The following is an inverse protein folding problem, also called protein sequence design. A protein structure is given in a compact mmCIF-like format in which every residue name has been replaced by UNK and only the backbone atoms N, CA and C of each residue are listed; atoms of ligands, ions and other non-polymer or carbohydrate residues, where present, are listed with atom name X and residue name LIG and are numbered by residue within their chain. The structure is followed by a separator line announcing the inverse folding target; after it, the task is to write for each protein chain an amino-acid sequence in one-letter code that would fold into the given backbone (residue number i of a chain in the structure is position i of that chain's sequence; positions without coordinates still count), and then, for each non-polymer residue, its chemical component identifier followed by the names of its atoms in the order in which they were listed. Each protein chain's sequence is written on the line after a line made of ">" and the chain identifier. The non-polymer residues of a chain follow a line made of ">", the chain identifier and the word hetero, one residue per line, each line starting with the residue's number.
data_IF_575830371202
#
_entry.id   IF_575830371202
#
_cell.length_a   1.000
_cell.length_b   1.000
_cell.length_c   1.000
_cell.angle_alpha   90.00
_cell.angle_beta   90.00
_cell.angle_gamma   90.00
#
_symmetry.space_group_name_H-M   'P 1'
#
loop_
_entity.id
_entity.type
_entity.pdbx_description
1 polymer ?
#
# COMPACT_ATOMS: atom_id res chain seq x y z
N UNK A 1 -48.31 -35.28 -64.81
CA UNK A 1 -48.33 -35.64 -63.47
C UNK A 1 -47.06 -35.23 -62.83
N UNK A 2 -46.88 -34.22 -62.16
CA UNK A 2 -45.74 -33.20 -61.92
C UNK A 2 -45.44 -33.91 -60.82
N UNK A 3 -44.64 -34.03 -59.91
CA UNK A 3 -44.81 -34.76 -58.72
C UNK A 3 -43.89 -33.87 -57.98
N UNK A 4 -44.50 -33.09 -57.06
CA UNK A 4 -44.04 -32.46 -56.12
C UNK A 4 -42.64 -32.96 -55.64
N UNK A 5 -41.27 -31.98 -55.72
CA UNK A 5 -39.60 -32.39 -55.23
C UNK A 5 -39.05 -31.46 -54.51
N UNK A 6 -39.55 -29.80 -54.85
CA UNK A 6 -39.62 -29.00 -54.19
C UNK A 6 -39.34 -28.60 -52.60
N UNK A 7 -40.02 -29.23 -51.77
CA UNK A 7 -40.08 -29.09 -50.59
C UNK A 7 -38.95 -29.66 -49.57
N UNK A 8 -38.15 -30.77 -50.18
CA UNK A 8 -37.25 -31.30 -49.61
C UNK A 8 -35.84 -30.90 -49.67
N UNK A 9 -35.48 -30.22 -50.44
CA UNK A 9 -34.06 -29.39 -50.73
C UNK A 9 -34.28 -28.10 -49.91
N UNK A 10 -35.37 -27.43 -49.83
CA UNK A 10 -35.40 -26.03 -48.68
C UNK A 10 -35.41 -26.62 -47.69
N UNK A 11 -35.67 -27.71 -46.84
CA UNK A 11 -35.72 -28.47 -45.61
C UNK A 11 -34.62 -28.91 -45.19
N UNK A 12 -33.83 -29.15 -46.22
CA UNK A 12 -31.91 -29.85 -46.06
C UNK A 12 -30.91 -28.63 -45.97
N UNK A 13 -31.30 -27.31 -47.06
CA UNK A 13 -30.87 -26.12 -46.93
C UNK A 13 -30.72 -25.15 -45.77
N UNK A 14 -32.01 -25.30 -45.14
CA UNK A 14 -32.31 -24.51 -44.24
C UNK A 14 -31.57 -25.37 -43.01
N UNK A 15 -31.61 -27.07 -42.56
CA UNK A 15 -30.91 -27.61 -41.33
C UNK A 15 -29.55 -27.27 -41.53
N UNK A 16 -29.15 -27.40 -43.06
CA UNK A 16 -27.41 -26.57 -43.37
C UNK A 16 -26.62 -25.43 -42.41
N UNK A 17 -27.70 -24.73 -42.98
CA UNK A 17 -27.59 -23.32 -42.49
C UNK A 17 -27.54 -22.88 -41.09
N UNK A 18 -28.75 -23.95 -40.50
CA UNK A 18 -29.01 -23.74 -39.04
C UNK A 18 -27.14 -24.49 -38.14
N UNK A 19 -26.99 -25.42 -38.74
CA UNK A 19 -25.39 -26.23 -38.28
C UNK A 19 -24.64 -25.10 -38.79
N UNK A 20 -24.46 -24.66 -40.02
CA UNK A 20 -23.54 -23.82 -39.88
C UNK A 20 -23.41 -22.52 -38.79
N UNK A 21 -24.41 -22.35 -38.73
CA UNK A 21 -24.90 -20.95 -37.71
C UNK A 21 -24.44 -21.53 -35.75
N UNK A 22 -24.65 -22.79 -35.91
CA UNK A 22 -24.36 -23.31 -34.62
C UNK A 22 -22.94 -23.55 -34.48
N UNK A 23 -22.20 -24.06 -35.61
CA UNK A 23 -20.52 -23.95 -35.62
C UNK A 23 -20.20 -23.22 -35.56
N UNK A 24 -20.68 -21.77 -35.99
CA UNK A 24 -19.92 -20.54 -36.34
C UNK A 24 -20.43 -19.68 -34.79
N UNK A 25 -21.66 -20.04 -33.83
CA UNK A 25 -21.64 -19.77 -32.64
C UNK A 25 -20.76 -20.66 -31.46
N UNK A 26 -20.53 -21.72 -31.73
CA UNK A 26 -19.49 -22.40 -31.14
C UNK A 26 -18.09 -21.92 -31.32
N UNK A 27 -18.07 -21.31 -32.36
CA UNK A 27 -16.94 -21.18 -32.52
C UNK A 27 -16.23 -19.65 -31.88
N UNK A 28 -17.21 -19.02 -32.13
CA UNK A 28 -17.33 -17.59 -31.06
C UNK A 28 -17.25 -17.68 -29.83
N UNK A 29 -18.04 -18.83 -28.95
CA UNK A 29 -18.03 -19.03 -27.77
C UNK A 29 -16.32 -19.43 -27.43
N UNK A 30 -15.63 -20.93 -28.49
CA UNK A 30 -14.39 -20.92 -28.39
C UNK A 30 -13.56 -19.93 -28.07
N UNK A 31 -13.33 -18.56 -29.01
CA UNK A 31 -12.76 -17.65 -29.13
C UNK A 31 -12.76 -16.97 -27.75
N UNK A 32 -13.73 -16.89 -27.93
CA UNK A 32 -14.45 -15.55 -26.21
C UNK A 32 -13.67 -16.53 -24.72
N UNK A 33 -13.75 -18.21 -24.91
CA UNK A 33 -12.99 -18.83 -23.68
C UNK A 33 -11.43 -18.62 -23.46
N UNK A 34 -10.73 -18.38 -24.97
CA UNK A 34 -9.51 -18.36 -25.18
C UNK A 34 -9.19 -16.90 -24.66
N UNK A 35 -9.57 -15.73 -25.60
CA UNK A 35 -9.55 -14.32 -24.74
C UNK A 35 -9.51 -14.29 -23.34
N UNK A 36 -10.66 -14.81 -22.82
CA UNK A 36 -10.78 -14.37 -20.91
C UNK A 36 -9.84 -15.36 -20.62
N UNK A 37 -9.00 -16.45 -21.01
CA UNK A 37 -7.91 -17.08 -20.11
C UNK A 37 -7.04 -16.45 -20.25
N UNK A 38 -6.79 -15.54 -21.55
CA UNK A 38 -5.58 -15.22 -21.78
C UNK A 38 -5.36 -13.57 -21.34
N UNK A 39 -6.37 -12.93 -20.46
CA UNK A 39 -6.04 -11.73 -20.01
C UNK A 39 -5.90 -12.36 -18.89
N UNK A 40 -6.35 -13.43 -18.09
CA UNK A 40 -6.37 -14.10 -16.82
C UNK A 40 -5.13 -14.59 -16.79
N UNK A 41 -4.54 -14.46 -17.99
CA UNK A 41 -2.85 -14.96 -17.78
C UNK A 41 -2.45 -14.10 -17.96
N UNK A 42 -2.47 -12.72 -18.85
CA UNK A 42 -1.39 -11.37 -18.46
C UNK A 42 -1.62 -11.06 -17.01
N UNK A 43 -2.39 -10.82 -16.99
CA UNK A 43 -3.08 -10.18 -15.33
C UNK A 43 -2.34 -11.11 -14.53
N UNK A 44 -2.32 -12.26 -14.28
CA UNK A 44 -1.11 -13.09 -13.27
C UNK A 44 0.86 -12.75 -14.03
N UNK A 45 1.08 -12.04 -14.77
CA UNK A 45 2.24 -12.10 -15.39
C UNK A 45 2.48 -10.82 -15.18
N UNK A 46 1.53 -10.15 -14.99
CA UNK A 46 1.83 -8.53 -14.75
C UNK A 46 1.93 -8.30 -12.94
N UNK A 47 0.94 -9.81 -12.37
CA UNK A 47 1.53 -9.58 -10.80
C UNK A 47 2.83 -10.27 -10.41
N UNK A 48 3.13 -11.26 -11.35
CA UNK A 48 4.31 -11.93 -11.02
C UNK A 48 5.20 -10.94 -11.35
N UNK A 49 5.08 -9.76 -12.10
CA UNK A 49 6.45 -9.04 -12.71
C UNK A 49 6.32 -7.63 -11.59
N UNK A 50 5.41 -7.21 -11.04
CA UNK A 50 5.57 -6.41 -9.52
C UNK A 50 6.13 -6.92 -8.74
N UNK A 51 5.63 -7.87 -8.24
CA UNK A 51 6.45 -8.77 -7.34
C UNK A 51 8.32 -8.53 -7.30
N UNK A 52 8.41 -9.27 -8.44
CA UNK A 52 9.97 -9.47 -8.81
C UNK A 52 10.66 -8.12 -9.01
N UNK A 53 9.94 -6.72 -9.31
CA UNK A 53 10.64 -5.31 -9.42
C UNK A 53 10.53 -5.02 -8.38
N UNK A 54 9.75 -4.60 -7.35
CA UNK A 54 9.93 -4.12 -6.29
C UNK A 54 10.84 -5.63 -4.86
N UNK A 55 10.85 -6.75 -5.62
CA UNK A 55 12.02 -7.32 -4.71
C UNK A 55 11.12 -8.06 -3.48
N UNK A 56 9.86 -7.75 -3.46
CA UNK A 56 9.11 -8.72 -2.62
C UNK A 56 8.91 -10.42 -2.38
N UNK A 57 9.75 -10.57 -3.07
CA UNK A 57 10.06 -12.36 -3.04
C UNK A 57 10.71 -12.85 -2.09
N UNK A 58 11.66 -12.03 -1.24
CA UNK A 58 12.30 -12.47 -0.02
C UNK A 58 11.81 -11.64 1.31
N UNK A 59 10.82 -12.52 1.98
CA UNK A 59 10.38 -11.58 3.13
C UNK A 59 11.27 -11.62 4.05
N UNK A 60 12.04 -12.57 4.29
CA UNK A 60 13.10 -12.15 5.41
C UNK A 60 13.60 -11.10 5.19
N UNK A 61 14.49 -10.94 4.14
CA UNK A 61 15.74 -10.08 3.82
C UNK A 61 14.50 -8.68 4.01
N UNK A 62 13.57 -8.64 3.50
CA UNK A 62 12.47 -7.45 3.82
C UNK A 62 12.59 -6.95 4.98
N UNK A 63 11.86 -7.85 5.89
CA UNK A 63 11.68 -7.76 7.62
C UNK A 63 13.12 -7.40 7.87
N UNK A 64 13.82 -8.04 7.54
CA UNK A 64 15.47 -7.02 8.33
C UNK A 64 15.58 -5.79 7.84
N UNK A 65 15.67 -5.69 6.58
CA UNK A 65 15.44 -3.92 5.96
C UNK A 65 14.73 -3.33 7.00
N UNK A 66 13.54 -3.86 7.13
CA UNK A 66 12.30 -2.88 7.56
C UNK A 66 12.68 -2.38 9.16
N UNK A 67 13.32 -3.95 9.93
CA UNK A 67 13.28 -3.22 11.11
C UNK A 67 14.66 -2.39 11.89
N UNK A 68 15.57 -1.82 10.61
CA UNK A 68 16.27 -0.67 10.77
C UNK A 68 16.33 0.28 10.56
N UNK A 69 14.67 0.65 9.65
CA UNK A 69 14.10 2.02 9.40
C UNK A 69 13.52 2.39 10.88
N UNK A 70 13.49 4.11 10.73
CA UNK A 70 12.41 4.50 11.65
C UNK A 70 11.03 4.32 11.50
N UNK A 71 10.50 3.98 12.94
CA UNK A 71 9.29 3.72 12.48
C UNK A 71 7.99 4.64 11.93
N UNK A 72 8.61 6.32 11.35
CA UNK A 72 7.67 6.87 10.65
C UNK A 72 8.24 6.37 9.19
N UNK A 73 9.12 5.78 8.95
CA UNK A 73 9.76 5.25 7.60
C UNK A 73 9.18 3.71 7.16
N UNK A 74 8.68 3.27 8.07
CA UNK A 74 8.21 2.04 8.23
C UNK A 74 6.54 2.43 7.69
N UNK A 75 6.25 3.20 8.37
CA UNK A 75 4.55 3.06 8.21
C UNK A 75 4.48 4.24 6.40
N UNK A 76 5.24 4.89 6.45
CA UNK A 76 5.15 5.43 5.22
C UNK A 76 5.04 3.80 3.88
N UNK A 77 6.13 2.77 4.36
CA UNK A 77 6.55 1.93 3.13
C UNK A 77 5.56 1.24 3.42
N UNK A 78 4.72 0.85 4.07
CA UNK A 78 3.60 0.04 4.47
C UNK A 78 2.25 0.87 3.95
N UNK A 79 2.36 1.92 3.52
CA UNK A 79 1.64 2.43 2.78
C UNK A 79 1.50 2.37 1.54
N UNK A 80 2.43 2.44 0.72
CA UNK A 80 3.30 3.23 -0.59
C UNK A 80 3.08 1.16 -1.49
N UNK A 81 3.60 0.68 -0.81
CA UNK A 81 3.69 -0.75 -0.94
C UNK A 81 1.98 -1.29 -1.45
N UNK A 82 1.27 -0.35 -1.05
CA UNK A 82 -0.46 -0.99 -1.67
C UNK A 82 -0.11 -0.16 -3.03
N UNK A 83 0.58 0.74 -3.13
CA UNK A 83 0.63 1.29 -4.76
C UNK A 83 1.82 0.66 -5.89
N UNK A 84 2.46 -0.52 -4.63
CA UNK A 84 3.07 -1.03 -6.08
C UNK A 84 2.47 -1.76 -7.22
N UNK A 85 1.53 -1.79 -7.39
CA UNK A 85 0.53 -2.05 -8.33
C UNK A 85 0.70 -1.04 -9.73
N UNK A 86 0.86 -0.29 -9.38
CA UNK A 86 0.59 1.23 -10.14
C UNK A 86 1.82 2.14 -10.95
N UNK A 87 3.00 1.67 -10.19
CA UNK A 87 4.13 2.45 -10.02
C UNK A 87 5.54 1.50 -9.91
N UNK A 88 6.53 1.74 -10.77
CA UNK A 88 7.27 1.33 -11.08
C UNK A 88 8.62 1.24 -9.12
N UNK A 89 9.30 0.47 -9.16
CA UNK A 89 10.05 0.31 -8.18
C UNK A 89 11.15 1.62 -7.89
N UNK A 90 11.83 1.81 -8.76
CA UNK A 90 12.41 3.18 -9.01
C UNK A 90 12.17 4.04 -8.73
N UNK A 91 10.41 4.79 -8.91
CA UNK A 91 9.40 5.88 -9.04
C UNK A 91 9.24 5.74 -8.16
N UNK A 92 8.68 4.64 -7.01
CA UNK A 92 7.73 4.03 -5.74
C UNK A 92 9.36 4.67 -4.33
N UNK A 93 10.12 4.14 -4.70
CA UNK A 93 11.59 5.04 -3.41
C UNK A 93 11.60 6.12 -3.81
N UNK A 94 11.77 6.89 -5.38
CA UNK A 94 12.04 8.10 -5.38
C UNK A 94 10.82 8.89 -4.33
N UNK A 95 9.52 8.03 -4.80
CA UNK A 95 8.10 9.00 -3.75
C UNK A 95 8.22 9.04 -2.50
N UNK A 96 8.64 7.50 -1.78
CA UNK A 96 9.03 7.18 -0.30
C UNK A 96 9.94 8.60 -0.09
N UNK A 97 11.34 8.90 -0.63
CA UNK A 97 12.15 9.40 0.00
C UNK A 97 11.55 10.80 0.07
N UNK A 98 10.95 11.43 -1.04
CA UNK A 98 10.14 12.89 -1.21
C UNK A 98 9.46 13.10 0.20
N UNK A 99 8.48 12.02 0.34
CA UNK A 99 7.43 12.28 1.25
C UNK A 99 8.09 11.79 2.40
N UNK A 100 9.33 11.52 2.79
CA UNK A 100 10.49 11.56 4.15
C UNK A 100 10.46 13.21 3.89
N UNK A 101 11.65 13.30 3.44
CA UNK A 101 12.07 14.82 2.96
C UNK A 101 10.94 16.22 3.63
N UNK A 102 9.92 16.01 2.40
CA UNK A 102 8.60 16.63 3.23
C UNK A 102 8.14 16.65 4.53
N UNK A 103 7.66 15.55 5.10
CA UNK A 103 7.19 15.64 6.36
C UNK A 103 8.50 16.25 7.70
N UNK A 104 10.40 16.06 6.97
CA UNK A 104 11.08 16.37 8.10
C UNK A 104 11.12 17.98 7.72
N UNK A 105 10.33 18.77 6.42
CA UNK A 105 10.89 20.27 5.89
C UNK A 105 9.81 20.48 7.30
N UNK A 106 8.11 20.07 6.82
CA UNK A 106 7.04 19.91 7.74
C UNK A 106 7.36 20.21 8.89
N UNK A 107 8.02 19.68 9.33
CA UNK A 107 8.65 19.11 11.27
C UNK A 107 9.62 20.72 11.65
N UNK A 108 10.36 20.70 10.61
CA UNK A 108 11.50 22.01 10.73
C UNK A 108 10.65 23.53 10.67
N UNK A 109 9.56 23.83 9.82
CA UNK A 109 8.77 24.53 9.59
C UNK A 109 7.95 25.13 10.68
N UNK A 110 7.60 23.94 11.38
CA UNK A 110 6.58 23.88 12.66
C UNK A 110 7.23 24.54 13.46
N UNK A 111 8.80 24.00 13.84
CA UNK A 111 9.24 24.06 14.84
C UNK A 111 10.36 25.76 14.73
N UNK A 112 10.27 25.97 14.00
CA UNK A 112 11.01 27.18 14.11
C UNK A 112 9.31 28.19 13.86
N UNK A 113 8.67 28.02 13.49
CA UNK A 113 7.10 28.98 13.68
C UNK A 113 7.14 29.06 15.12
N UNK A 114 7.20 28.06 15.42
CA UNK A 114 7.31 27.90 17.42
C UNK A 114 8.22 29.10 17.82
N UNK A 115 9.28 28.83 17.24
CA UNK A 115 10.60 29.80 18.13
C UNK A 115 9.84 31.18 17.70
N UNK A 116 9.26 31.61 16.78
CA UNK A 116 8.79 32.86 16.13
C UNK A 116 7.86 33.26 17.09
N UNK A 117 6.87 32.23 17.54
CA UNK A 117 5.92 32.59 18.16
C UNK A 117 5.95 32.95 19.61
N UNK A 118 7.48 32.23 20.45
CA UNK A 118 7.93 32.75 21.50
C UNK A 118 8.94 33.75 21.90
N UNK A 119 9.19 34.55 20.66
CA UNK A 119 10.27 36.04 20.30
C UNK A 119 11.35 35.14 20.68
N UNK A 120 11.66 34.03 20.35
CA UNK A 120 13.08 34.01 19.75
C UNK A 120 13.05 34.12 17.97
N UNK A 121 14.37 35.00 18.11
CA UNK A 121 14.72 35.40 16.70
C UNK A 121 15.78 34.63 16.21
N UNK A 122 16.61 33.75 17.03
CA UNK A 122 18.06 33.29 16.55
C UNK A 122 18.08 31.89 16.78
N UNK A 123 18.77 31.13 15.30
CA UNK A 123 18.91 29.80 15.57
C UNK A 123 19.50 29.34 16.55
N UNK A 124 20.49 29.83 16.82
CA UNK A 124 21.54 29.40 18.34
C UNK A 124 20.31 29.69 19.90
N UNK A 125 19.46 30.77 19.53
CA UNK A 125 17.99 30.46 20.88
C UNK A 125 17.29 29.49 20.94
N UNK A 126 16.85 29.24 19.30
CA UNK A 126 16.48 28.05 19.59
C UNK A 126 16.95 26.90 19.48
N UNK A 127 18.26 26.66 19.89
CA UNK A 127 19.07 25.34 20.01
C UNK A 127 18.76 25.52 21.51
N UNK A 128 19.44 26.22 22.07
CA UNK A 128 19.08 26.63 23.68
C UNK A 128 17.96 26.37 24.32
N UNK A 129 17.11 26.70 23.68
CA UNK A 129 15.47 26.77 23.94
C UNK A 129 15.10 25.08 23.76
N UNK A 130 15.53 24.43 22.89
CA UNK A 130 15.44 22.80 23.15
C UNK A 130 16.15 22.11 23.83
N UNK A 131 17.41 22.36 24.19
CA UNK A 131 17.94 21.89 25.42
C UNK A 131 17.11 21.81 26.69
N UNK A 132 17.15 23.34 27.02
CA UNK A 132 16.54 23.54 28.20
C UNK A 132 14.87 22.70 28.37
N UNK A 133 14.00 22.87 27.45
CA UNK A 133 13.09 22.14 26.86
C UNK A 133 13.43 20.82 27.64
N UNK A 134 14.09 20.33 26.76
CA UNK A 134 13.99 18.71 26.59
C UNK A 134 14.97 18.06 28.29
N UNK A 135 15.61 19.04 28.95
CA UNK A 135 16.15 18.80 30.43
C UNK A 135 15.02 19.27 31.36
N UNK A 136 13.95 19.86 30.83
CA UNK A 136 12.95 20.17 31.75
C UNK A 136 11.80 18.92 31.60
N UNK A 137 11.65 18.32 30.04
CA UNK A 137 11.07 17.43 29.88
C UNK A 137 11.24 15.71 30.62
N UNK A 138 12.56 15.76 30.40
CA UNK A 138 13.37 14.40 31.34
C UNK A 138 13.07 14.33 32.56
N UNK A 139 12.80 15.47 33.33
CA UNK A 139 12.95 16.23 35.00
C UNK A 139 11.55 15.50 35.40
N UNK A 140 10.59 16.12 34.31
CA UNK A 140 8.60 15.52 34.35
C UNK A 140 8.47 14.26 34.08
N UNK A 141 9.41 13.30 32.93
CA UNK A 141 9.55 12.43 33.04
C UNK A 141 9.64 11.45 34.31
N UNK A 142 10.96 11.62 34.56
CA UNK A 142 11.35 11.24 36.07
C UNK A 142 10.34 11.16 37.20
N UNK A 143 9.92 12.30 37.29
CA UNK A 143 8.96 12.71 38.76
C UNK A 143 7.73 11.71 38.20
N UNK A 144 7.07 12.22 36.90
CA UNK A 144 5.69 10.96 36.65
C UNK A 144 5.95 9.84 36.98
N UNK A 145 6.99 9.18 36.55
CA UNK A 145 7.80 7.85 36.81
C UNK A 145 7.17 7.27 38.51
N UNK A 146 8.12 8.22 39.01
CA UNK A 146 7.86 8.03 40.53
C UNK A 146 6.63 8.43 41.20
N UNK A 147 5.94 9.30 40.50
CA UNK A 147 4.64 9.35 40.89
C UNK A 147 3.78 8.14 40.84
N UNK A 148 4.11 7.39 39.38
CA UNK A 148 3.26 6.62 39.21
C UNK A 148 3.61 4.98 39.96
N UNK A 149 4.48 5.02 40.03
CA UNK A 149 5.19 3.90 41.06
C UNK A 149 4.82 4.47 42.86
N UNK A 150 4.57 5.04 43.00
CA UNK A 150 4.12 5.67 44.58
C UNK A 150 2.58 5.10 44.39
N UNK A 151 1.63 5.86 43.34
CA UNK A 151 0.39 5.21 43.15
C UNK A 151 0.17 3.58 43.03
N UNK A 152 0.76 3.04 42.24
CA UNK A 152 0.85 1.35 42.15
C UNK A 152 1.23 0.89 43.55
N UNK A 153 2.21 1.60 44.60
CA UNK A 153 1.85 1.12 45.71
C UNK A 153 1.27 1.21 46.40
N UNK A 154 0.40 2.00 46.58
CA UNK A 154 -0.55 2.29 47.43
C UNK A 154 -1.97 1.52 46.95
N UNK A 155 -1.86 1.81 45.44
CA UNK A 155 -2.78 0.76 45.74
C UNK A 155 -3.17 -0.89 45.72
N UNK A 156 -1.67 -1.17 45.53
CA UNK A 156 -1.06 -3.00 46.32
C UNK A 156 -2.23 -2.87 47.60
N UNK A 157 -1.28 -1.79 48.62
CA UNK A 157 -1.78 -1.51 49.83
C UNK A 157 -3.07 -1.72 50.09
N UNK A 158 -4.24 -1.00 49.34
CA UNK A 158 -5.38 -1.39 49.54
C UNK A 158 -6.14 -2.53 49.03
N UNK A 159 -5.66 -3.16 48.53
CA UNK A 159 -6.31 -4.31 47.56
C UNK A 159 -5.89 -5.61 48.71
N UNK A 160 -5.16 -5.54 49.13
CA UNK A 160 -4.36 -6.71 50.32
C UNK A 160 -4.42 -6.46 52.02
N UNK A 161 -5.62 -5.51 51.94
CA UNK A 161 -6.97 -5.16 53.40
C UNK A 161 -7.90 -5.29 53.07
#
# INVERSE_FOLDING_TARGET
>A
MEVMIDGANGCESEREEEREEEEETLHMLMMNVIDSYWIILKEREKRKSVIREHGLIDVYRILGRERLLSNEEQSVRVLMRRFARFLDAETTEKLIQSFLNEKRLIKRIKCLQTYHCLGIKTLAGGELYERLREKREKTRERMKASLDLIIKNNKCYYIMY
#
